data_IF_734572632069
#
_entry.id   IF_734572632069
#
_cell.length_a   1.000
_cell.length_b   1.000
_cell.length_c   1.000
_cell.angle_alpha   90.00
_cell.angle_beta   90.00
_cell.angle_gamma   90.00
#
_symmetry.space_group_name_H-M   'P 1'
#
loop_
_entity.id
_entity.type
_entity.pdbx_description
1 polymer ?
#
# COMPACT_ATOMS: atom_id res chain seq x y z
N UNK A 1 11.93 -35.91 24.61
CA UNK A 1 10.77 -36.45 23.85
C UNK A 1 10.89 -36.43 22.45
N UNK A 2 12.04 -36.66 22.00
CA UNK A 2 12.35 -36.30 20.31
C UNK A 2 12.44 -37.03 19.54
N UNK A 3 11.51 -36.95 18.33
CA UNK A 3 11.74 -37.08 17.04
C UNK A 3 10.80 -38.36 16.51
N UNK A 4 10.85 -39.09 17.22
CA UNK A 4 9.53 -40.47 17.29
C UNK A 4 7.94 -39.94 17.07
N UNK A 5 7.51 -39.43 18.16
CA UNK A 5 6.76 -38.49 18.68
C UNK A 5 6.46 -37.31 17.39
N UNK A 6 7.29 -36.57 17.06
CA UNK A 6 7.05 -35.46 16.36
C UNK A 6 6.63 -36.45 14.75
N UNK A 7 7.50 -37.33 14.48
CA UNK A 7 7.07 -37.94 13.14
C UNK A 7 5.73 -38.88 12.92
N UNK A 8 5.04 -39.45 14.26
CA UNK A 8 3.99 -40.23 14.41
C UNK A 8 2.90 -38.97 14.66
N UNK A 9 2.93 -37.75 14.87
CA UNK A 9 1.88 -36.28 14.80
C UNK A 9 2.24 -36.22 13.87
N UNK A 10 2.99 -36.31 12.63
CA UNK A 10 3.53 -35.52 11.43
C UNK A 10 2.32 -35.21 10.33
N UNK A 11 1.22 -36.79 10.10
CA UNK A 11 0.68 -36.59 9.48
C UNK A 11 -0.81 -35.55 9.39
N UNK A 12 -0.78 -34.89 10.81
CA UNK A 12 -1.91 -34.20 11.06
C UNK A 12 -0.65 -32.98 11.43
N UNK A 13 0.49 -32.55 12.28
CA UNK A 13 1.19 -31.34 11.94
C UNK A 13 1.47 -30.77 10.70
N UNK A 14 1.66 -31.65 9.68
CA UNK A 14 2.46 -31.09 8.45
C UNK A 14 1.75 -30.55 7.94
N UNK A 15 0.60 -30.89 7.57
CA UNK A 15 -0.47 -30.21 6.81
C UNK A 15 -0.56 -28.89 7.35
N UNK A 16 -0.89 -28.53 8.54
CA UNK A 16 -1.28 -27.58 9.32
C UNK A 16 -0.27 -26.70 9.59
N UNK A 17 0.92 -27.10 9.75
CA UNK A 17 2.38 -25.91 9.35
C UNK A 17 2.56 -25.44 8.28
N UNK A 18 2.08 -26.38 7.06
CA UNK A 18 2.31 -26.19 5.44
C UNK A 18 1.12 -24.56 5.28
N UNK A 19 -0.25 -24.97 5.72
CA UNK A 19 -0.89 -24.17 5.56
C UNK A 19 -0.64 -22.79 6.53
N UNK A 20 -0.12 -22.90 7.49
CA UNK A 20 0.16 -21.62 8.68
C UNK A 20 1.39 -20.64 7.71
N UNK A 21 1.95 -21.76 6.57
CA UNK A 21 3.09 -21.17 6.26
C UNK A 21 3.05 -20.43 4.64
N UNK A 22 1.76 -20.58 4.38
CA UNK A 22 1.39 -20.40 3.01
C UNK A 22 0.79 -19.12 3.63
N UNK A 23 -0.13 -19.30 3.97
CA UNK A 23 -0.91 -18.07 5.16
C UNK A 23 -0.24 -16.96 5.27
N UNK A 24 1.08 -17.46 5.90
CA UNK A 24 2.10 -15.55 6.54
C UNK A 24 2.52 -15.12 4.98
N UNK A 25 3.51 -16.02 4.09
CA UNK A 25 3.33 -15.76 2.69
C UNK A 25 2.46 -14.86 1.94
N UNK A 26 1.23 -15.44 2.19
CA UNK A 26 0.04 -14.46 1.60
C UNK A 26 -0.20 -13.44 2.49
N UNK A 27 0.54 -12.95 3.62
CA UNK A 27 -0.10 -11.99 4.46
C UNK A 27 1.14 -10.95 4.16
N UNK A 28 2.54 -11.26 3.93
CA UNK A 28 3.64 -10.48 3.42
C UNK A 28 3.65 -10.25 2.14
N UNK A 29 3.31 -10.32 1.41
CA UNK A 29 2.97 -10.27 -0.22
C UNK A 29 1.58 -8.86 0.11
N UNK A 30 0.55 -8.75 0.49
CA UNK A 30 -0.28 -8.26 0.97
C UNK A 30 0.07 -7.04 1.93
N UNK A 31 0.74 -7.19 2.85
CA UNK A 31 1.46 -6.07 3.80
C UNK A 31 2.27 -5.33 2.68
N UNK A 32 3.11 -6.09 1.79
CA UNK A 32 4.16 -4.94 0.61
C UNK A 32 3.13 -4.74 -0.12
N UNK A 33 2.30 -5.10 -0.92
CA UNK A 33 1.44 -3.97 -1.92
C UNK A 33 0.66 -2.96 -1.61
N UNK A 34 0.06 -3.44 -0.08
CA UNK A 34 -0.85 -2.61 0.56
C UNK A 34 0.22 -1.14 0.85
N UNK A 35 1.81 -1.51 1.03
CA UNK A 35 2.38 -0.50 1.39
C UNK A 35 3.21 0.38 1.00
N UNK A 36 3.40 -0.48 -0.42
CA UNK A 36 4.09 0.26 -1.54
C UNK A 36 3.76 1.67 -2.28
N UNK A 37 4.64 2.43 -2.04
CA UNK A 37 4.01 3.87 -2.10
C UNK A 37 5.47 4.29 -3.62
N UNK A 38 6.18 3.45 -4.62
CA UNK A 38 6.96 3.93 -5.24
C UNK A 38 5.70 4.17 -6.58
N UNK A 39 4.88 3.24 -6.97
CA UNK A 39 3.84 3.38 -8.01
C UNK A 39 3.12 4.47 -8.13
N UNK A 40 2.96 5.20 -6.98
CA UNK A 40 2.17 6.41 -6.60
C UNK A 40 2.88 7.31 -6.83
N UNK A 41 4.22 7.47 -6.43
CA UNK A 41 5.22 8.72 -7.25
C UNK A 41 5.69 8.82 -8.10
N UNK A 42 5.76 7.79 -8.57
CA UNK A 42 5.79 7.83 -10.13
C UNK A 42 5.10 8.19 -10.97
N UNK A 43 3.69 7.74 -10.51
CA UNK A 43 2.71 8.56 -11.35
C UNK A 43 2.70 9.99 -11.22
N UNK A 44 3.28 10.54 -9.73
CA UNK A 44 3.35 11.69 -9.56
C UNK A 44 4.09 12.45 -10.21
N UNK A 45 5.23 11.91 -10.67
CA UNK A 45 6.54 12.48 -11.63
C UNK A 45 5.99 12.55 -12.92
N UNK A 46 5.23 11.59 -13.10
CA UNK A 46 5.22 11.30 -14.35
C UNK A 46 3.55 12.46 -14.80
N UNK A 47 3.31 12.83 -13.79
CA UNK A 47 1.67 13.89 -13.66
C UNK A 47 2.97 15.23 -13.69
N UNK A 48 4.10 15.16 -13.64
CA UNK A 48 4.70 16.78 -13.41
C UNK A 48 4.91 17.04 -14.29
N UNK A 49 6.08 16.09 -15.22
CA UNK A 49 6.30 15.65 -16.58
C UNK A 49 5.35 16.64 -17.54
N UNK A 50 4.45 15.80 -17.61
CA UNK A 50 3.21 16.58 -18.59
C UNK A 50 3.05 17.99 -18.06
N UNK A 51 2.60 18.21 -17.30
CA UNK A 51 2.52 20.20 -16.90
C UNK A 51 3.73 20.40 -17.09
N UNK A 52 4.66 20.25 -17.06
CA UNK A 52 6.28 20.57 -17.55
C UNK A 52 6.23 21.30 -18.99
N UNK A 53 5.66 19.91 -19.75
CA UNK A 53 5.57 19.65 -21.40
C UNK A 53 4.17 20.78 -21.42
N UNK A 54 3.18 21.38 -21.03
CA UNK A 54 2.40 21.90 -21.41
C UNK A 54 1.53 20.88 -21.88
N UNK A 55 1.22 19.66 -21.68
CA UNK A 55 0.39 18.89 -22.51
C UNK A 55 -1.16 18.73 -21.20
N UNK A 56 -0.74 19.13 -19.88
CA UNK A 56 -1.81 19.33 -19.05
C UNK A 56 -1.63 20.94 -18.44
N UNK A 57 -3.20 21.38 -18.06
CA UNK A 57 -3.04 22.67 -17.01
C UNK A 57 -3.16 22.77 -16.02
N UNK A 58 -2.28 23.53 -15.30
CA UNK A 58 -2.64 24.04 -13.45
C UNK A 58 -3.67 23.43 -12.87
N UNK A 59 -4.72 23.31 -13.24
CA UNK A 59 -6.05 23.03 -12.99
C UNK A 59 -6.30 21.61 -12.93
N UNK A 60 -6.01 21.09 -14.10
CA UNK A 60 -5.90 19.35 -14.50
C UNK A 60 -5.16 19.21 -13.58
N UNK A 61 -3.71 19.13 -13.48
CA UNK A 61 -2.63 18.91 -12.89
C UNK A 61 -3.39 18.89 -10.85
N UNK A 62 -4.08 20.05 -10.57
CA UNK A 62 -4.03 20.02 -8.78
C UNK A 62 -5.48 18.88 -8.86
N UNK A 63 -6.34 18.59 -9.85
CA UNK A 63 -7.47 17.81 -9.76
C UNK A 63 -6.72 16.27 -9.87
N UNK A 64 -5.47 16.25 -11.08
CA UNK A 64 -5.04 14.83 -10.77
C UNK A 64 -4.14 14.41 -9.35
N UNK A 65 -3.42 15.24 -8.73
CA UNK A 65 -2.86 15.31 -7.88
C UNK A 65 -3.18 14.67 -6.81
N UNK A 66 -4.54 15.51 -6.82
CA UNK A 66 -5.24 15.44 -4.86
C UNK A 66 -5.77 13.72 -5.31
N UNK A 67 -5.80 13.23 -5.97
CA UNK A 67 -6.56 11.87 -6.25
C UNK A 67 -4.81 10.89 -5.97
N UNK A 68 -4.03 11.35 -6.45
CA UNK A 68 -2.71 10.57 -6.39
C UNK A 68 -2.24 10.42 -4.70
N UNK A 69 -2.35 12.06 -4.09
CA UNK A 69 -2.00 12.50 -2.54
C UNK A 69 -3.22 11.56 -1.89
N UNK A 70 -4.07 11.43 -2.15
CA UNK A 70 -5.26 10.51 -1.68
C UNK A 70 -4.96 9.23 -1.41
N UNK A 71 -4.39 8.90 -2.39
CA UNK A 71 -4.02 7.22 -2.52
C UNK A 71 -2.49 7.36 -1.82
N UNK A 72 -1.69 8.06 -1.58
CA UNK A 72 -0.32 8.35 -0.79
C UNK A 72 -0.97 7.90 0.94
N UNK A 73 -1.97 8.59 1.26
CA UNK A 73 -2.32 8.69 2.16
C UNK A 73 -3.29 7.47 2.69
N UNK A 74 -3.40 6.84 2.41
CA UNK A 74 -4.58 5.31 2.30
C UNK A 74 -3.08 4.12 2.84
N UNK A 75 -1.76 4.54 1.52
CA UNK A 75 -1.01 3.50 1.80
C UNK A 75 -0.06 4.08 3.16
N UNK A 76 -0.07 5.36 3.71
CA UNK A 76 0.65 5.83 5.21
C UNK A 76 -0.44 5.21 5.55
N UNK A 77 -1.54 5.13 5.88
CA UNK A 77 -2.23 4.72 6.93
C UNK A 77 -2.61 3.13 7.00
N UNK A 78 -2.20 2.29 5.93
CA UNK A 78 -1.96 0.95 6.46
C UNK A 78 -0.31 0.55 7.10
N UNK A 79 0.49 0.94 6.71
CA UNK A 79 1.84 1.20 6.75
C UNK A 79 1.52 1.53 8.54
N UNK A 80 1.19 2.76 9.22
CA UNK A 80 1.04 2.99 10.29
C UNK A 80 0.06 1.80 11.23
N UNK A 81 -0.92 1.03 10.72
CA UNK A 81 -1.63 0.36 11.26
C UNK A 81 -0.50 -1.34 10.85
N UNK A 82 0.39 -1.42 10.43
CA UNK A 82 1.00 -2.63 10.40
C UNK A 82 2.58 -2.13 10.86
N UNK A 83 2.39 -1.08 11.28
CA UNK A 83 4.23 -0.33 12.56
C UNK A 83 5.32 -0.63 11.47
N UNK A 84 4.28 -0.12 9.76
CA UNK A 84 6.00 0.25 9.10
C UNK A 84 6.30 1.66 9.50
N UNK A 85 7.43 2.17 9.09
CA UNK A 85 7.91 3.66 9.06
C UNK A 85 7.02 4.57 7.77
N UNK A 86 6.51 5.53 8.46
CA UNK A 86 6.15 6.07 7.19
C UNK A 86 6.81 7.35 7.40
N UNK A 87 7.54 7.46 5.97
CA UNK A 87 8.73 8.38 5.44
C UNK A 87 7.95 10.18 4.86
N UNK A 88 7.70 10.97 5.30
CA UNK A 88 7.11 12.24 4.49
C UNK A 88 6.45 13.35 5.98
N UNK A 89 6.20 14.12 5.63
CA UNK A 89 5.38 15.12 6.66
C UNK A 89 3.64 14.37 6.23
N UNK A 90 2.87 15.33 7.24
CA UNK A 90 1.57 15.06 6.60
C UNK A 90 0.67 15.26 5.56
N UNK A 91 0.48 14.44 4.85
CA UNK A 91 -0.14 14.96 3.41
C UNK A 91 -1.21 15.48 3.81
N UNK A 92 -1.23 16.17 3.43
CA UNK A 92 -2.35 17.36 2.73
C UNK A 92 -2.63 17.64 1.44
N UNK A 93 -4.48 17.50 1.50
CA UNK A 93 -5.09 17.57 0.22
C UNK A 93 -6.12 18.60 -0.12
N UNK A 94 -5.69 19.84 -0.84
CA UNK A 94 -7.06 20.63 -1.12
C UNK A 94 -8.26 19.98 -1.05
N UNK A 95 -9.17 20.26 -0.11
CA UNK A 95 -10.51 19.93 -0.39
C UNK A 95 -11.27 20.87 -1.31
N UNK A 96 -11.83 20.32 -2.85
CA UNK A 96 -12.44 21.15 -3.37
C UNK A 96 -13.63 21.17 -3.18
N UNK A 97 -14.20 21.90 -3.04
CA UNK A 97 -15.50 22.16 -2.50
C UNK A 97 -16.45 21.68 -3.59
N UNK A 98 -16.36 21.01 -4.92
CA UNK A 98 -17.12 20.28 -5.27
C UNK A 98 -18.02 19.12 -5.04
N UNK A 99 -17.06 18.28 -4.25
CA UNK A 99 -17.57 17.21 -3.37
C UNK A 99 -18.73 17.09 -2.43
N UNK A 100 -19.09 18.23 -2.04
CA UNK A 100 -20.32 18.40 -1.29
C UNK A 100 -21.75 18.20 -1.66
N UNK A 101 -21.47 18.43 -2.58
CA UNK A 101 -22.82 18.49 -3.78
C UNK A 101 -23.55 16.93 -4.30
N UNK A 102 -22.94 16.18 -3.29
CA UNK A 102 -23.90 14.84 -3.88
C UNK A 102 -24.38 13.81 -2.85
#
# INVERSE_FOLDING_TARGET
MGLISNLLFFPVTGPVAGVRWVLGKVQTVAEDELTDDSSVKQELMELQMLLELGDIDDAEYVRREAVLMQRLREIRDWRERLGKGVSGGPVRVAHNEDDAAE
#
